data_IF_045217690841
#
_entry.id   IF_045217690841
#
_cell.length_a   1.000
_cell.length_b   1.000
_cell.length_c   1.000
_cell.angle_alpha   90.00
_cell.angle_beta   90.00
_cell.angle_gamma   90.00
#
_symmetry.space_group_name_H-M   'P 1'
#
loop_
_entity.id
_entity.type
_entity.pdbx_description
1 polymer ?
#
# COMPACT_ATOMS: atom_id res chain seq x y z
N UNK A 1 4.56 -17.02 -16.94
CA UNK A 1 5.14 -15.83 -17.87
C UNK A 1 4.77 -14.71 -16.08
N UNK A 2 5.70 -14.22 -15.81
CA UNK A 2 5.78 -12.96 -15.18
C UNK A 2 5.08 -11.61 -15.34
N UNK A 3 4.02 -11.37 -14.79
CA UNK A 3 3.54 -10.20 -15.20
C UNK A 3 4.95 -9.04 -15.67
N UNK A 4 5.42 -8.49 -15.02
CA UNK A 4 6.72 -7.70 -14.83
C UNK A 4 7.33 -7.57 -15.58
N UNK A 5 7.79 -9.01 -16.35
CA UNK A 5 8.61 -9.10 -17.57
C UNK A 5 8.09 -8.58 -18.76
N UNK A 6 7.31 -7.76 -19.07
CA UNK A 6 6.47 -7.22 -20.33
C UNK A 6 6.42 -5.53 -19.93
N UNK A 7 6.65 -4.90 -18.31
CA UNK A 7 6.43 -3.79 -18.62
C UNK A 7 7.59 -3.18 -18.88
N UNK A 8 6.82 -1.79 -19.50
CA UNK A 8 7.84 -0.97 -20.47
C UNK A 8 8.59 -0.14 -19.16
N UNK A 9 8.37 0.11 -18.36
CA UNK A 9 9.18 1.15 -17.12
C UNK A 9 9.00 0.42 -16.13
N UNK A 10 11.02 -0.09 -15.83
CA UNK A 10 11.04 -0.52 -14.70
C UNK A 10 11.48 0.77 -13.68
N UNK A 11 10.71 0.90 -12.31
CA UNK A 11 10.77 1.45 -11.51
C UNK A 11 10.78 0.91 -9.87
N UNK A 12 11.26 1.29 -8.85
CA UNK A 12 11.66 0.84 -8.11
C UNK A 12 10.95 1.98 -6.91
N UNK A 13 10.65 2.97 -7.33
CA UNK A 13 10.00 4.19 -6.56
C UNK A 13 8.45 4.61 -6.75
N UNK A 14 7.98 4.47 -5.80
CA UNK A 14 6.34 5.07 -5.71
C UNK A 14 6.27 6.34 -6.10
N UNK A 15 7.04 7.21 -6.23
CA UNK A 15 7.43 8.71 -6.47
C UNK A 15 7.30 8.67 -8.05
N UNK A 16 8.39 7.89 -8.25
CA UNK A 16 8.93 8.01 -10.20
C UNK A 16 7.51 7.16 -10.69
N UNK A 17 6.96 6.32 -10.30
CA UNK A 17 5.57 5.62 -10.74
C UNK A 17 4.54 6.56 -11.02
N UNK A 18 4.34 7.32 -10.00
CA UNK A 18 3.66 8.51 -10.20
C UNK A 18 3.48 9.61 -11.17
N UNK A 19 5.11 10.24 -11.11
CA UNK A 19 5.22 11.10 -11.82
C UNK A 19 5.09 10.39 -13.40
N UNK A 20 5.33 9.14 -13.33
CA UNK A 20 5.31 8.80 -15.17
C UNK A 20 3.80 8.85 -15.53
N UNK A 21 2.78 8.24 -14.49
CA UNK A 21 1.58 7.91 -14.87
C UNK A 21 1.16 9.22 -15.02
N UNK A 22 1.53 10.59 -14.11
CA UNK A 22 0.97 12.25 -14.49
C UNK A 22 1.31 12.55 -15.60
N UNK A 23 2.69 12.04 -15.89
CA UNK A 23 3.15 12.14 -17.66
C UNK A 23 2.29 11.67 -18.83
N UNK A 24 0.89 10.61 -18.36
CA UNK A 24 1.23 9.97 -19.52
C UNK A 24 1.39 8.82 -19.88
N UNK A 25 2.78 8.32 -19.88
CA UNK A 25 3.20 7.33 -20.42
C UNK A 25 2.88 5.77 -19.60
N UNK A 26 1.81 5.28 -19.30
CA UNK A 26 0.91 4.27 -19.11
C UNK A 26 0.36 4.05 -17.73
N UNK A 27 0.08 2.67 -17.80
CA UNK A 27 -0.75 2.81 -16.53
C UNK A 27 0.16 1.15 -15.37
N UNK A 28 -0.51 1.43 -14.40
CA UNK A 28 0.38 0.44 -13.57
C UNK A 28 -0.56 -0.28 -12.15
N UNK A 29 -0.26 -1.16 -12.20
CA UNK A 29 -0.81 -1.86 -11.35
C UNK A 29 -0.45 -1.81 -9.75
N UNK A 30 -1.39 -0.96 -9.10
CA UNK A 30 -0.93 -0.70 -7.52
C UNK A 30 -1.87 -0.36 -6.25
N UNK A 31 -1.39 -0.03 -5.23
CA UNK A 31 -2.72 0.19 -4.05
C UNK A 31 -2.88 2.04 -4.24
N UNK A 32 -4.30 1.92 -3.89
CA UNK A 32 -4.56 3.60 -3.81
C UNK A 32 -3.89 3.80 -2.56
N UNK A 33 -3.24 4.08 -1.90
CA UNK A 33 -3.05 3.97 -0.29
C UNK A 33 -1.53 4.93 -1.29
N UNK A 34 -0.99 4.89 -1.69
CA UNK A 34 -0.37 5.83 -2.67
C UNK A 34 -0.36 6.73 -3.61
N UNK A 35 -1.13 6.55 -3.88
CA UNK A 35 -1.83 7.52 -4.97
C UNK A 35 -2.81 7.80 -4.71
N UNK A 36 -3.62 8.27 -3.58
CA UNK A 36 -4.27 8.79 -2.82
C UNK A 36 -4.82 10.11 -3.67
N UNK A 37 -3.70 11.28 -3.22
CA UNK A 37 -3.67 12.53 -3.70
C UNK A 37 -3.69 12.86 -4.99
N UNK A 38 -3.47 12.30 -5.90
CA UNK A 38 -3.41 12.19 -7.30
C UNK A 38 -4.48 12.07 -7.58
N UNK A 39 -5.25 10.49 -6.79
CA UNK A 39 -6.35 10.21 -7.18
C UNK A 39 -7.78 11.32 -6.81
N UNK A 40 -7.57 11.98 -5.81
CA UNK A 40 -8.59 12.92 -4.99
C UNK A 40 -8.69 13.86 -5.75
N UNK A 41 -7.27 14.26 -5.94
CA UNK A 41 -7.30 15.82 -7.22
C UNK A 41 -8.23 15.88 -8.57
N UNK A 42 -7.70 14.19 -8.76
CA UNK A 42 -8.64 13.97 -10.40
C UNK A 42 -7.20 13.75 -11.08
N UNK A 43 -6.14 14.10 -11.00
CA UNK A 43 -5.37 13.60 -11.71
C UNK A 43 -4.64 12.34 -12.25
N UNK A 44 -5.66 11.12 -11.42
CA UNK A 44 -5.37 9.99 -11.95
C UNK A 44 -6.66 9.26 -11.71
N UNK A 45 -7.10 7.94 -12.57
CA UNK A 45 -8.69 7.76 -12.15
C UNK A 45 -7.17 6.31 -11.99
N UNK A 46 -8.47 5.23 -11.31
CA UNK A 46 -8.09 3.66 -10.90
C UNK A 46 -9.29 3.36 -11.54
N UNK A 47 -9.34 1.80 -11.63
CA UNK A 47 -10.56 0.67 -11.90
C UNK A 47 -9.64 -0.70 -11.02
N UNK A 48 -10.82 -1.13 -10.50
CA UNK A 48 -10.35 -2.56 -9.75
C UNK A 48 -10.17 -3.50 -10.52
N UNK A 49 -9.14 -4.64 -10.16
CA UNK A 49 -9.11 -5.93 -11.14
C UNK A 49 -10.05 -6.79 -9.95
N UNK A 50 -11.18 -7.28 -10.91
CA UNK A 50 -12.29 -7.80 -10.47
C UNK A 50 -12.13 -9.17 -10.42
N UNK A 51 -10.98 -9.84 -11.12
CA UNK A 51 -11.33 -11.35 -11.18
C UNK A 51 -9.56 -11.51 -11.79
N UNK A 52 -9.23 -11.97 -11.18
CA UNK A 52 -9.08 -12.53 -9.76
C UNK A 52 -8.91 -11.01 -8.76
N UNK A 53 -9.92 -10.99 -8.08
CA UNK A 53 -9.64 -9.85 -6.99
C UNK A 53 -8.16 -10.15 -6.40
N UNK A 54 -7.05 -9.08 -6.44
CA UNK A 54 -5.92 -8.86 -5.51
C UNK A 54 -5.92 -9.00 -4.20
N UNK A 55 -5.50 -9.12 -3.35
CA UNK A 55 -4.85 -8.71 -2.38
C UNK A 55 -3.64 -9.34 -1.39
N UNK A 56 -3.49 -8.74 -0.85
CA UNK A 56 -1.85 -9.04 0.41
C UNK A 56 -2.52 -8.72 1.39
N UNK A 57 -1.80 -9.33 2.54
CA UNK A 57 -1.94 -9.08 4.18
C UNK A 57 -0.40 -8.58 4.32
N UNK A 58 -0.22 -7.75 5.27
CA UNK A 58 0.24 -6.64 5.57
C UNK A 58 0.93 -7.29 6.97
N UNK A 59 1.83 -7.51 7.80
CA UNK A 59 2.25 -8.43 9.10
C UNK A 59 3.25 -6.85 9.40
N UNK A 60 3.15 -6.40 10.99
CA UNK A 60 4.04 -5.93 11.72
C UNK A 60 4.47 -6.98 12.61
N UNK A 61 6.45 -7.15 12.02
CA UNK A 61 7.23 -7.59 12.31
C UNK A 61 8.03 -7.62 12.98
N UNK A 62 8.71 -8.42 14.17
CA UNK A 62 9.53 -7.71 15.26
C UNK A 62 10.77 -8.95 15.22
N UNK A 63 11.49 -8.78 15.77
CA UNK A 63 12.75 -9.61 16.01
C UNK A 63 12.56 -10.61 17.06
N UNK A 64 12.22 -11.84 16.94
CA UNK A 64 12.07 -13.22 17.87
C UNK A 64 12.81 -13.44 18.85
N UNK A 65 14.00 -12.93 18.29
CA UNK A 65 15.16 -13.04 19.71
C UNK A 65 15.86 -12.34 20.11
N UNK A 66 15.16 -10.72 20.01
CA UNK A 66 15.16 -9.50 21.12
C UNK A 66 14.17 -9.79 22.44
N UNK A 67 14.53 -9.67 23.43
CA UNK A 67 13.69 -9.32 24.46
C UNK A 67 12.43 -7.62 24.45
N UNK A 68 11.25 -7.69 24.07
CA UNK A 68 10.78 -6.35 24.02
C UNK A 68 10.83 -5.24 25.21
N UNK A 69 11.22 -3.94 24.29
CA UNK A 69 11.08 -2.70 25.49
C UNK A 69 10.20 -2.27 25.44
N UNK A 70 9.82 -1.77 26.56
CA UNK A 70 8.94 -1.09 26.70
C UNK A 70 8.50 0.22 25.63
N UNK A 71 9.79 0.80 25.21
CA UNK A 71 9.45 1.47 23.63
C UNK A 71 9.26 0.90 22.81
N UNK A 72 9.74 -0.81 22.27
CA UNK A 72 9.06 -1.32 21.31
C UNK A 72 7.40 -1.80 21.18
N UNK A 73 7.61 -2.22 22.65
CA UNK A 73 5.46 -2.28 23.14
C UNK A 73 5.02 -1.23 22.42
N UNK A 74 5.46 0.34 23.00
CA UNK A 74 4.66 1.34 22.95
C UNK A 74 4.39 1.87 21.27
N UNK A 75 5.38 1.71 20.91
CA UNK A 75 5.64 1.58 19.63
C UNK A 75 4.95 0.68 18.28
N UNK A 76 4.86 -0.24 18.97
CA UNK A 76 3.75 -1.00 18.31
C UNK A 76 2.23 -1.19 18.13
N UNK A 77 1.93 -0.93 20.09
CA UNK A 77 0.87 -0.36 20.11
C UNK A 77 0.01 0.95 18.89
N UNK A 78 1.06 2.26 18.82
CA UNK A 78 0.83 3.32 18.27
C UNK A 78 0.53 3.06 16.70
N UNK A 79 1.65 1.53 16.25
CA UNK A 79 1.54 1.58 14.54
C UNK A 79 -0.24 0.46 14.62
N UNK A 80 -0.14 0.05 15.63
CA UNK A 80 -1.49 -1.01 15.33
C UNK A 80 -3.06 0.24 15.39
N UNK A 81 -2.46 0.97 16.29
CA UNK A 81 -3.96 1.78 16.78
C UNK A 81 -3.69 3.25 15.36
N UNK A 82 -2.83 3.16 15.11
CA UNK A 82 -2.72 4.18 13.75
C UNK A 82 -3.37 3.56 12.51
N UNK A 83 -3.22 2.18 12.23
CA UNK A 83 -3.91 1.60 11.45
C UNK A 83 -4.95 1.06 11.14
N UNK A 84 -5.68 0.47 12.65
CA UNK A 84 -6.98 0.33 12.74
C UNK A 84 -7.91 1.87 12.67
N UNK A 85 -7.55 2.95 12.69
CA UNK A 85 -8.09 4.27 12.61
C UNK A 85 -8.23 4.77 10.89
N UNK A 86 -7.09 4.25 10.42
CA UNK A 86 -7.12 4.44 8.86
C UNK A 86 -7.76 3.55 8.55
N UNK A 87 -8.17 2.19 9.16
CA UNK A 87 -9.18 1.48 8.02
C UNK A 87 -10.59 2.01 8.42
N UNK A 88 -10.88 1.84 9.59
CA UNK A 88 -11.61 2.53 9.96
C UNK A 88 -11.98 3.72 9.48
N UNK A 89 -12.11 4.40 9.64
CA UNK A 89 -11.95 5.91 8.60
C UNK A 89 -11.77 6.21 7.61
N UNK A 90 -11.81 4.63 6.84
CA UNK A 90 -11.86 4.59 5.40
C UNK A 90 -11.12 5.21 4.47
N UNK A 91 -9.78 5.70 5.38
CA UNK A 91 -8.68 6.66 4.59
C UNK A 91 -7.95 5.15 3.79
N UNK A 92 -8.09 4.08 4.44
CA UNK A 92 -7.36 2.89 4.11
C UNK A 92 -7.73 1.89 3.71
N UNK A 93 -8.66 1.48 2.33
CA UNK A 93 -9.77 0.41 2.19
C UNK A 93 -8.95 -0.77 2.17
N UNK A 94 -8.98 -1.22 3.41
CA UNK A 94 -8.24 -2.81 3.76
C UNK A 94 -9.30 -3.26 4.64
N UNK A 95 -9.12 -4.69 5.38
CA UNK A 95 -9.64 -5.18 6.38
C UNK A 95 -8.72 -5.77 7.31
N UNK A 96 -9.09 -5.51 8.74
CA UNK A 96 -8.53 -5.96 9.55
C UNK A 96 -8.41 -7.45 9.81
N UNK A 97 -7.38 -8.46 9.95
CA UNK A 97 -7.07 -9.58 9.54
C UNK A 97 -6.80 -10.17 11.35
N UNK A 98 -8.02 -10.89 11.76
CA UNK A 98 -7.47 -11.17 13.13
C UNK A 98 -6.63 -12.44 12.95
N UNK A 99 -5.50 -12.91 13.16
CA UNK A 99 -5.17 -13.85 13.86
C UNK A 99 -5.58 -14.62 15.17
#
# INVERSE_FOLDING_TARGET
MILEGRAKLQMNSVHAIGASLAAGLGCAIGTKLFMYEHIESGLLHYRPIVEPELSRTLYVCEMADRPATYALEAVRSLILDLIRRSVVDGRWQARMVML
#
